data_IF_429496806162
#
_entry.id   IF_429496806162
#
_cell.length_a   1.000
_cell.length_b   1.000
_cell.length_c   1.000
_cell.angle_alpha   90.00
_cell.angle_beta   90.00
_cell.angle_gamma   90.00
#
_symmetry.space_group_name_H-M   'P 1'
#
loop_
_entity.id
_entity.type
_entity.pdbx_description
1 polymer ?
#
# COMPACT_ATOMS: atom_id res chain seq x y z
N UNK A 1 16.68 1.27 -15.13
CA UNK A 1 15.08 1.80 -15.63
C UNK A 1 14.17 1.12 -15.85
N UNK A 2 13.96 -0.17 -16.48
CA UNK A 2 12.95 -1.17 -17.05
C UNK A 2 12.47 -1.81 -15.39
N UNK A 3 13.02 -2.33 -14.36
CA UNK A 3 12.45 -2.68 -13.37
C UNK A 3 11.83 -1.65 -12.07
N UNK A 4 12.47 -0.21 -12.56
CA UNK A 4 11.32 1.22 -11.66
C UNK A 4 9.96 0.90 -12.50
N UNK A 5 9.83 0.66 -13.82
CA UNK A 5 7.96 0.50 -14.63
C UNK A 5 7.63 -0.42 -13.49
N UNK A 6 7.96 -1.45 -13.42
CA UNK A 6 7.06 -2.64 -12.58
C UNK A 6 7.06 -2.36 -11.33
N UNK A 7 7.29 -1.32 -10.81
CA UNK A 7 7.29 -1.13 -9.37
C UNK A 7 6.41 0.04 -8.92
N UNK A 8 6.17 -0.18 -7.79
CA UNK A 8 5.35 1.01 -7.39
C UNK A 8 5.82 0.95 -5.63
N UNK A 9 5.70 2.13 -5.35
CA UNK A 9 6.16 2.97 -3.40
C UNK A 9 5.00 3.68 -3.10
N UNK A 10 4.79 3.27 -1.58
CA UNK A 10 3.70 4.05 -1.10
C UNK A 10 4.54 4.92 -0.01
N UNK A 11 5.35 5.62 0.61
CA UNK A 11 5.64 5.89 1.80
C UNK A 11 4.52 6.07 2.98
N UNK A 12 4.86 5.72 4.43
CA UNK A 12 3.78 6.21 6.05
C UNK A 12 3.03 7.39 5.31
N UNK A 13 4.04 8.37 5.15
CA UNK A 13 3.07 9.97 4.74
C UNK A 13 3.78 10.29 3.48
N UNK A 14 2.82 10.52 2.45
CA UNK A 14 2.89 10.44 1.14
C UNK A 14 3.63 12.11 0.56
N UNK A 15 4.62 12.21 0.35
CA UNK A 15 4.96 13.99 -0.25
C UNK A 15 4.24 13.99 -1.28
N UNK A 16 3.21 14.20 -1.48
CA UNK A 16 2.54 14.68 -2.57
C UNK A 16 2.87 16.55 -3.00
N UNK A 17 2.84 16.62 -4.50
CA UNK A 17 2.68 18.05 -4.94
C UNK A 17 1.39 18.66 -4.36
N UNK A 18 1.88 19.29 -3.14
CA UNK A 18 0.07 20.32 -2.95
C UNK A 18 0.09 21.13 -3.46
N UNK A 19 0.50 21.70 -4.63
CA UNK A 19 0.29 22.80 -5.63
C UNK A 19 -0.67 22.38 -6.53
N UNK A 20 -0.82 21.09 -6.92
CA UNK A 20 -1.13 20.35 -7.79
C UNK A 20 -2.58 19.83 -7.78
N UNK A 21 -3.96 19.88 -8.13
CA UNK A 21 -4.98 18.91 -8.05
C UNK A 21 -4.76 17.54 -7.84
N UNK A 22 -5.90 16.92 -7.15
CA UNK A 22 -5.49 15.58 -7.16
C UNK A 22 -5.91 14.72 -8.93
N UNK A 23 -6.73 15.34 -9.40
CA UNK A 23 -6.46 14.95 -11.23
C UNK A 23 -5.19 15.00 -12.00
N UNK A 24 -4.52 16.49 -11.65
CA UNK A 24 -3.32 16.83 -12.37
C UNK A 24 -2.36 16.06 -11.93
N UNK A 25 -2.33 15.32 -10.63
CA UNK A 25 -1.26 14.78 -9.91
C UNK A 25 -1.60 13.39 -10.79
N UNK A 26 -2.60 12.52 -10.81
CA UNK A 26 -2.63 11.34 -11.31
C UNK A 26 -2.10 11.23 -12.67
N UNK A 27 -3.06 12.57 -13.69
CA UNK A 27 -2.44 12.38 -14.55
C UNK A 27 -0.67 12.65 -15.14
N UNK A 28 0.04 13.55 -14.17
CA UNK A 28 1.27 13.51 -14.02
C UNK A 28 2.34 11.77 -13.82
N UNK A 29 2.01 11.30 -12.87
CA UNK A 29 1.84 9.98 -12.31
C UNK A 29 1.48 9.01 -13.72
N UNK A 30 0.57 9.32 -14.17
CA UNK A 30 0.08 8.29 -15.60
C UNK A 30 1.31 8.94 -16.80
N UNK A 31 1.63 9.75 -17.01
CA UNK A 31 2.72 10.31 -18.20
C UNK A 31 4.01 9.57 -17.83
N UNK A 32 4.61 9.69 -16.38
CA UNK A 32 5.78 9.42 -16.23
C UNK A 32 5.55 8.03 -16.23
N UNK A 33 4.51 6.83 -16.39
CA UNK A 33 4.74 5.61 -16.61
C UNK A 33 4.22 5.18 -17.82
N UNK A 34 4.11 5.90 -18.64
CA UNK A 34 3.80 6.00 -20.11
C UNK A 34 2.62 5.18 -20.44
N UNK A 35 1.07 5.42 -19.49
CA UNK A 35 -0.28 5.04 -18.95
C UNK A 35 -1.22 5.72 -20.23
N UNK A 36 -1.06 5.15 -21.28
CA UNK A 36 -2.40 5.68 -22.46
C UNK A 36 -3.39 6.51 -21.84
N UNK A 37 -4.01 7.62 -23.33
CA UNK A 37 -4.95 8.09 -22.45
C UNK A 37 -6.50 7.70 -21.92
N UNK A 38 -6.97 6.56 -22.96
CA UNK A 38 -8.31 5.59 -22.40
C UNK A 38 -7.68 4.71 -21.56
N UNK A 39 -6.90 4.39 -21.11
CA UNK A 39 -6.96 3.27 -19.68
C UNK A 39 -6.51 4.52 -18.57
N UNK A 40 -5.69 5.24 -19.02
CA UNK A 40 -5.72 6.40 -17.70
C UNK A 40 -6.94 6.80 -17.22
N UNK A 41 -7.76 7.33 -18.17
CA UNK A 41 -9.25 7.62 -18.02
C UNK A 41 -9.63 6.45 -16.97
N UNK A 42 -10.26 5.16 -17.70
CA UNK A 42 -10.78 4.22 -17.14
C UNK A 42 -10.07 3.72 -15.85
N UNK A 43 -8.69 3.63 -15.19
CA UNK A 43 -8.35 3.39 -14.08
C UNK A 43 -8.65 4.31 -13.14
N UNK A 44 -8.29 5.74 -13.69
CA UNK A 44 -8.78 7.00 -12.44
C UNK A 44 -10.41 7.22 -12.00
N UNK A 45 -10.95 6.85 -12.77
CA UNK A 45 -11.95 6.82 -12.73
C UNK A 45 -12.45 5.37 -11.64
N UNK A 46 -12.25 4.30 -11.85
CA UNK A 46 -12.84 2.74 -11.50
C UNK A 46 -11.60 3.33 -10.00
N UNK A 47 -10.71 3.70 -9.89
CA UNK A 47 -10.07 3.89 -8.53
C UNK A 47 -10.62 4.65 -7.68
N UNK A 48 -10.55 6.24 -7.94
CA UNK A 48 -11.47 7.40 -7.54
C UNK A 48 -12.90 6.91 -7.26
N UNK A 49 -13.59 6.31 -7.73
CA UNK A 49 -15.15 5.74 -7.21
C UNK A 49 -15.24 4.86 -6.30
N UNK A 50 -14.03 4.10 -6.02
CA UNK A 50 -13.73 2.81 -4.99
C UNK A 50 -13.23 3.45 -3.66
N UNK A 51 -12.56 4.42 -4.12
CA UNK A 51 -12.03 5.07 -2.93
C UNK A 51 -13.26 6.25 -2.44
N UNK A 52 -13.81 6.69 -3.02
CA UNK A 52 -14.46 7.60 -3.05
C UNK A 52 -14.06 9.31 -2.74
N UNK A 53 -12.95 9.32 -3.92
CA UNK A 53 -12.27 10.84 -3.55
C UNK A 53 -12.36 11.52 -5.34
N UNK A 54 -13.44 10.74 -5.93
CA UNK A 54 -13.76 11.75 -7.13
C UNK A 54 -14.32 12.58 -7.29
N UNK A 55 -15.02 13.35 -6.75
CA UNK A 55 -15.40 14.73 -6.20
C UNK A 55 -14.52 15.79 -5.88
N UNK A 56 -13.28 15.05 -4.98
CA UNK A 56 -12.75 15.96 -4.31
C UNK A 56 -11.27 16.10 -5.16
N UNK A 57 -11.15 15.27 -6.76
CA UNK A 57 -10.51 15.02 -7.83
C UNK A 57 -9.54 16.49 -8.08
N UNK A 58 -10.99 17.38 -8.27
CA UNK A 58 -10.60 19.09 -8.79
C UNK A 58 -9.90 20.13 -7.59
N UNK A 59 -9.97 19.45 -6.33
CA UNK A 59 -9.34 20.34 -5.24
C UNK A 59 -7.86 20.05 -4.92
N UNK A 60 -7.21 21.05 -4.66
CA UNK A 60 -6.25 20.95 -4.51
C UNK A 60 -5.48 19.94 -3.42
N UNK A 61 -4.50 19.36 -3.41
CA UNK A 61 -3.91 18.28 -2.98
C UNK A 61 -3.71 18.77 -1.33
N UNK A 62 -3.19 20.04 -1.56
CA UNK A 62 -3.12 20.69 0.13
C UNK A 62 -4.13 20.89 1.09
N UNK A 63 -5.22 20.45 0.48
CA UNK A 63 -6.59 21.01 1.05
C UNK A 63 -7.23 19.40 1.48
N UNK A 64 -6.41 18.31 1.25
CA UNK A 64 -6.95 16.82 1.78
C UNK A 64 -6.11 16.53 3.11
N UNK A 65 -7.17 15.87 3.55
CA UNK A 65 -6.79 15.14 4.82
C UNK A 65 -5.52 14.42 4.63
N UNK A 66 -4.85 13.54 5.59
CA UNK A 66 -4.10 12.68 5.74
C UNK A 66 -4.51 11.63 5.31
N UNK A 67 -6.08 10.74 5.07
CA UNK A 67 -6.44 10.01 4.71
C UNK A 67 -6.79 10.00 3.22
N UNK A 68 -7.24 11.17 2.13
CA UNK A 68 -7.05 11.87 1.15
C UNK A 68 -5.74 11.21 0.63
N UNK A 69 -4.91 12.03 1.06
CA UNK A 69 -3.61 11.91 0.89
C UNK A 69 -2.88 10.59 0.42
N UNK A 70 -3.56 9.45 1.74
CA UNK A 70 -3.04 8.31 1.34
C UNK A 70 -4.14 7.55 0.62
N UNK A 71 -5.10 7.56 0.13
CA UNK A 71 -6.14 7.19 -0.88
C UNK A 71 -5.53 7.82 -2.65
N UNK A 72 -4.78 8.81 -2.78
CA UNK A 72 -4.41 9.51 -3.71
C UNK A 72 -3.51 8.83 -4.01
N UNK A 73 -2.58 8.67 -2.84
CA UNK A 73 -0.78 7.85 -3.32
C UNK A 73 -0.98 6.17 -3.76
N UNK A 74 -2.35 5.61 -3.14
CA UNK A 74 -2.68 4.34 -3.04
C UNK A 74 -3.06 4.33 -5.04
N UNK A 75 -4.12 4.82 -5.00
CA UNK A 75 -4.67 5.29 -6.73
C UNK A 75 -3.75 5.74 -8.00
N UNK A 76 -2.66 6.57 -7.60
CA UNK A 76 -1.19 6.50 -8.03
C UNK A 76 -0.63 5.41 -8.58
N UNK A 77 -0.14 4.48 -7.53
CA UNK A 77 0.84 3.67 -7.78
C UNK A 77 -0.10 2.70 -8.05
N UNK A 78 -1.39 2.18 -8.05
CA UNK A 78 -2.15 1.11 -9.27
C UNK A 78 -2.41 1.60 -10.52
N UNK A 79 -1.81 2.83 -10.84
CA UNK A 79 -2.61 3.41 -12.33
C UNK A 79 -1.48 2.74 -13.35
N UNK A 80 -0.29 2.12 -13.07
CA UNK A 80 0.28 1.30 -14.27
C UNK A 80 0.68 0.33 -13.98
N UNK A 81 0.00 -0.30 -13.11
CA UNK A 81 -0.41 -2.01 -12.53
C UNK A 81 0.98 -2.27 -12.39
N UNK A 82 1.67 -2.18 -11.33
CA UNK A 82 2.77 -2.87 -10.78
C UNK A 82 2.94 -4.02 -10.69
N UNK A 83 3.78 -4.58 -11.22
CA UNK A 83 3.98 -6.31 -10.37
C UNK A 83 4.91 -6.70 -8.72
N UNK A 84 5.60 -5.54 -8.58
CA UNK A 84 6.11 -4.91 -7.11
C UNK A 84 5.22 -3.60 -6.87
N UNK A 85 4.80 -3.98 -5.39
CA UNK A 85 4.12 -2.67 -4.52
C UNK A 85 4.87 -2.93 -3.23
N UNK A 86 5.84 -1.62 -2.85
CA UNK A 86 5.98 -1.56 -1.96
C UNK A 86 5.39 -0.49 -0.96
N UNK A 87 5.50 -1.09 0.50
CA UNK A 87 4.12 -0.06 1.22
C UNK A 87 5.14 0.23 2.59
N UNK A 88 4.94 1.38 3.41
CA UNK A 88 4.73 1.70 4.77
C UNK A 88 3.36 1.85 5.34
N UNK A 89 3.03 0.97 6.34
CA UNK A 89 2.25 1.27 6.99
C UNK A 89 0.93 1.72 6.04
N UNK A 90 0.59 0.92 5.22
CA UNK A 90 -0.65 1.08 4.11
C UNK A 90 -1.97 1.51 4.64
N UNK A 91 -2.34 1.17 5.88
CA UNK A 91 -3.36 1.03 6.20
C UNK A 91 -3.81 2.28 7.36
N UNK A 92 -2.75 3.10 8.04
CA UNK A 92 -2.46 4.08 8.58
C UNK A 92 -3.64 5.34 7.76
N UNK A 93 -4.50 5.75 8.62
CA UNK A 93 -5.51 6.81 7.94
C UNK A 93 -6.53 6.66 7.10
N UNK A 94 -6.23 5.21 6.70
CA UNK A 94 -7.85 4.50 6.00
C UNK A 94 -8.95 4.25 6.63
N UNK A 95 -10.02 4.41 6.38
CA UNK A 95 -11.30 4.36 6.93
C UNK A 95 -11.76 2.66 6.89
N UNK A 96 -12.48 2.08 7.26
CA UNK A 96 -12.72 0.74 7.00
C UNK A 96 -12.91 0.54 5.79
N UNK A 97 -13.61 1.57 5.06
CA UNK A 97 -14.09 0.52 3.42
C UNK A 97 -13.04 0.66 2.77
N UNK A 98 -12.10 1.83 3.19
CA UNK A 98 -10.87 1.85 2.03
C UNK A 98 -9.74 0.86 2.01
N UNK A 99 -9.92 0.59 3.85
CA UNK A 99 -8.46 -0.50 4.08
C UNK A 99 -9.18 -1.38 3.54
N UNK A 100 -10.76 -2.44 3.91
CA UNK A 100 -11.09 -3.44 3.01
C UNK A 100 -11.05 -3.56 1.82
N UNK A 101 -11.49 -2.26 1.20
CA UNK A 101 -10.77 -2.31 -0.71
C UNK A 101 -9.18 -2.35 -0.81
N UNK A 102 -8.45 -1.78 0.01
CA UNK A 102 -6.79 -2.03 -0.23
C UNK A 102 -6.47 -3.22 -0.13
N UNK A 103 -6.99 -4.42 1.04
CA UNK A 103 -6.86 -5.29 0.77
C UNK A 103 -6.90 -6.63 -0.10
N UNK A 104 -8.26 -5.97 -0.80
CA UNK A 104 -8.84 -6.59 -1.96
C UNK A 104 -7.71 -6.67 -3.61
N UNK A 105 -7.50 -5.07 -3.45
CA UNK A 105 -6.54 -4.67 -4.67
C UNK A 105 -4.95 -5.54 -4.29
N UNK A 106 -5.14 -5.89 -2.90
CA UNK A 106 -3.60 -6.12 -3.10
C UNK A 106 -3.96 -7.55 -3.26
N UNK A 107 -4.55 -8.54 -2.69
CA UNK A 107 -4.75 -9.80 -3.33
C UNK A 107 -4.86 -10.51 -4.56
N UNK A 108 -5.62 -8.99 -5.31
CA UNK A 108 -6.13 -9.20 -6.66
C UNK A 108 -4.38 -9.21 -7.79
N UNK A 109 -3.47 -8.26 -7.14
CA UNK A 109 -2.05 -8.06 -7.97
C UNK A 109 -1.45 -9.46 -7.37
N UNK A 110 -1.31 -10.48 -6.30
CA UNK A 110 -0.94 -11.26 -5.84
C UNK A 110 -1.36 -12.83 -6.78
N UNK A 111 -2.53 -12.31 -6.69
CA UNK A 111 -3.13 -13.78 -7.18
C UNK A 111 -3.00 -13.60 -9.02
N UNK A 112 -2.66 -12.15 -9.68
CA UNK A 112 -2.17 -11.80 -10.79
C UNK A 112 -0.52 -12.26 -11.15
N UNK A 113 0.20 -13.10 -10.09
CA UNK A 113 1.60 -13.34 -9.90
C UNK A 113 2.61 -12.18 -9.41
N UNK A 114 1.81 -11.36 -9.40
CA UNK A 114 2.81 -9.80 -8.52
C UNK A 114 2.92 -10.21 -7.05
N UNK A 115 3.65 -8.99 -6.60
CA UNK A 115 3.69 -9.45 -5.11
C UNK A 115 3.75 -8.17 -4.18
N UNK A 116 3.91 -8.35 -3.01
CA UNK A 116 3.33 -7.29 -1.92
C UNK A 116 4.20 -6.97 -1.44
N UNK A 117 4.79 -6.14 -0.86
CA UNK A 117 5.75 -6.07 0.36
C UNK A 117 5.36 -5.17 0.89
N UNK A 118 5.00 -5.19 2.66
CA UNK A 118 4.63 -4.37 3.46
C UNK A 118 4.83 -4.26 4.45
N UNK A 119 5.14 -2.69 5.40
CA UNK A 119 5.35 -2.61 6.95
C UNK A 119 4.31 -2.56 7.90
N UNK A 120 4.42 -2.60 9.02
CA UNK A 120 3.24 -2.90 9.56
C UNK A 120 3.33 -3.24 11.17
N UNK A 121 2.99 -2.14 11.88
CA UNK A 121 2.93 -2.22 13.33
C UNK A 121 1.61 -3.55 13.76
N UNK A 122 0.25 -3.59 13.00
CA UNK A 122 -0.86 -4.40 13.44
C UNK A 122 -0.74 -5.77 13.24
N UNK A 123 -0.10 -6.62 13.96
CA UNK A 123 0.22 -7.89 14.16
C UNK A 123 -0.67 -8.46 13.30
N UNK A 124 -2.16 -8.49 13.78
CA UNK A 124 -3.60 -9.23 13.07
C UNK A 124 -3.64 -8.77 11.41
N UNK A 125 -3.08 -7.53 10.97
CA UNK A 125 -3.43 -7.30 9.52
C UNK A 125 -2.42 -8.13 9.01
N UNK A 126 -1.27 -8.26 9.54
CA UNK A 126 -0.10 -8.74 9.11
C UNK A 126 -0.22 -10.86 9.00
N UNK A 127 -0.86 -11.13 10.10
CA UNK A 127 -1.23 -12.80 10.05
C UNK A 127 -2.58 -13.08 9.11
N UNK A 128 -3.25 -11.91 9.19
CA UNK A 128 -4.13 -12.70 7.85
C UNK A 128 -4.02 -12.12 6.55
N UNK A 129 -2.89 -11.70 5.60
CA UNK A 129 -3.35 -10.75 5.23
C UNK A 129 -1.70 -11.53 4.13
N UNK A 130 -0.19 -11.83 5.05
CA UNK A 130 0.78 -12.23 4.78
C UNK A 130 0.70 -13.54 4.33
N UNK A 131 1.54 -14.26 3.36
CA UNK A 131 2.03 -15.62 2.95
C UNK A 131 3.17 -16.00 3.60
N UNK A 132 4.08 -14.96 3.93
CA UNK A 132 5.41 -14.83 4.42
C UNK A 132 5.31 -13.48 5.11
N UNK A 133 6.22 -13.64 6.58
CA UNK A 133 6.41 -12.31 7.33
C UNK A 133 7.97 -12.59 7.44
N UNK A 134 8.55 -11.23 8.46
CA UNK A 134 9.99 -10.90 8.68
C UNK A 134 9.88 -9.84 10.02
N UNK A 135 10.16 -10.75 10.97
CA UNK A 135 9.92 -10.14 12.27
C UNK A 135 11.50 -8.89 12.55
N UNK A 136 11.39 -7.29 12.92
CA UNK A 136 12.22 -6.88 12.57
C UNK A 136 12.55 -6.13 14.35
N UNK A 137 13.35 -6.22 14.61
CA UNK A 137 14.04 -5.33 15.63
C UNK A 137 14.95 -4.95 16.49
N UNK A 138 15.39 -3.57 16.28
CA UNK A 138 16.81 -2.78 16.72
C UNK A 138 17.68 -2.95 15.42
N UNK A 139 16.45 -2.52 14.48
CA UNK A 139 17.60 -2.80 13.05
C UNK A 139 18.11 -3.84 12.73
N UNK A 140 17.55 -5.40 13.22
CA UNK A 140 18.01 -6.78 12.90
C UNK A 140 17.19 -7.60 12.36
N UNK A 141 17.29 -8.30 11.74
CA UNK A 141 15.94 -9.72 11.57
C UNK A 141 16.20 -10.69 12.56
N UNK A 142 15.17 -10.63 13.10
CA UNK A 142 15.24 -11.81 14.30
C UNK A 142 14.37 -13.36 13.63
N UNK A 143 13.49 -13.20 12.57
CA UNK A 143 12.32 -14.41 12.14
C UNK A 143 12.11 -14.02 11.10
N UNK A 144 12.56 -15.11 10.41
CA UNK A 144 11.41 -14.93 8.99
C UNK A 144 11.27 -16.09 8.25
N UNK A 145 9.78 -16.06 7.72
CA UNK A 145 9.49 -17.62 7.35
C UNK A 145 8.16 -17.11 6.47
N UNK A 146 7.68 -18.15 6.19
CA UNK A 146 5.81 -18.22 6.29
C UNK A 146 5.33 -19.03 6.91
N UNK A 147 4.19 -17.53 7.11
CA UNK A 147 3.52 -17.37 8.11
C UNK A 147 3.29 -19.01 9.13
N UNK A 148 2.86 -19.76 8.94
CA UNK A 148 3.04 -21.11 9.35
C UNK A 148 4.32 -21.32 10.28
N UNK A 149 5.33 -21.24 9.45
CA UNK A 149 6.65 -21.19 10.19
C UNK A 149 7.04 -20.35 11.35
N UNK A 150 6.47 -19.13 11.11
CA UNK A 150 7.06 -18.23 11.85
C UNK A 150 6.13 -18.21 13.55
N UNK A 151 4.63 -18.47 13.02
CA UNK A 151 3.70 -18.51 14.01
C UNK A 151 3.23 -19.46 14.72
N UNK A 152 3.86 -21.00 14.08
CA UNK A 152 3.77 -22.42 14.76
C UNK A 152 1.85 -22.16 15.19
N UNK A 153 1.73 -23.30 16.33
CA UNK A 153 0.42 -22.87 16.39
C UNK A 153 -0.28 -21.77 17.65
N UNK A 154 0.80 -21.12 17.97
CA UNK A 154 0.30 -19.65 18.44
C UNK A 154 0.19 -18.45 17.58
N UNK A 155 -0.04 -17.53 18.13
CA UNK A 155 -0.63 -16.36 17.18
C UNK A 155 0.23 -15.37 17.29
N UNK A 156 1.00 -14.29 15.68
CA UNK A 156 1.75 -13.57 15.59
C UNK A 156 2.35 -12.58 16.93
N UNK A 157 1.19 -12.31 17.29
CA UNK A 157 1.21 -11.13 18.90
C UNK A 157 1.68 -12.46 19.76
N UNK A 158 1.79 -13.53 20.23
CA UNK A 158 2.84 -14.12 21.20
C UNK A 158 4.10 -14.30 20.82
N UNK A 159 4.00 -14.58 19.70
CA UNK A 159 5.83 -14.82 19.19
C UNK A 159 6.08 -13.33 19.04
N UNK A 160 5.34 -12.52 18.70
CA UNK A 160 6.14 -10.91 18.96
C UNK A 160 6.86 -10.76 20.38
N UNK A 161 5.72 -10.69 21.06
CA UNK A 161 5.81 -10.55 22.55
C UNK A 161 6.91 -11.99 23.41
N UNK A 162 6.93 -12.84 23.00
CA UNK A 162 8.20 -13.77 23.21
C UNK A 162 9.44 -13.59 22.69
N UNK A 163 9.80 -12.97 21.85
CA UNK A 163 10.85 -12.76 21.21
C UNK A 163 11.20 -10.89 22.25
N UNK A 164 10.32 -10.31 22.22
CA UNK A 164 10.20 -9.02 22.89
C UNK A 164 11.33 -9.49 24.71
N UNK A 165 10.85 -10.96 25.24
CA UNK A 165 10.93 -11.38 26.30
C UNK A 165 12.54 -11.25 26.58
N UNK A 166 12.75 -12.30 25.51
CA UNK A 166 14.12 -13.00 25.32
C UNK A 166 15.30 -12.08 25.36
N UNK A 167 15.28 -10.53 24.97
CA UNK A 167 16.18 -9.56 24.83
C UNK A 167 16.27 -8.68 26.45
N UNK A 168 15.73 -8.94 27.47
CA UNK A 168 16.20 -8.44 28.78
C UNK A 168 17.80 -9.45 28.96
#
# INVERSE_FOLDING_TARGET
LGCKREMAYIPDNPDLYDFMTGIKYLNFVADIFGVGAQQRQERIRKYADAFELTEDLAQPIAAYSHGMKQKLAIIAAWLHQPKLIIMDEPFVGLDPKAAHLLKGMMREVCDEGGAIFFSTHVLEVAEKLCDKVAIIKAGRLIRSGTMEEVKGDDSLEQVFLELEGEAC
#
